data_IF_492452414544
#
_entry.id   IF_492452414544
#
_cell.length_a   1.000
_cell.length_b   1.000
_cell.length_c   1.000
_cell.angle_alpha   90.00
_cell.angle_beta   90.00
_cell.angle_gamma   90.00
#
_symmetry.space_group_name_H-M   'P 1'
#
loop_
_entity.id
_entity.type
_entity.pdbx_description
1 polymer ?
#
# COMPACT_ATOMS: atom_id res chain seq x y z
N UNK A 1 -2.70 13.93 -17.27
CA UNK A 1 -1.31 13.12 -16.45
C UNK A 1 -0.43 14.88 -16.03
N UNK A 2 -0.06 14.69 -14.86
CA UNK A 2 0.99 15.91 -14.68
C UNK A 2 2.22 15.39 -14.71
N UNK A 3 3.24 15.87 -15.68
CA UNK A 3 4.46 15.54 -16.20
C UNK A 3 5.16 15.36 -15.24
N UNK A 4 5.43 15.49 -14.10
CA UNK A 4 6.17 15.43 -12.87
C UNK A 4 6.24 14.21 -12.43
N UNK A 5 4.94 13.41 -12.00
CA UNK A 5 5.12 11.96 -11.99
C UNK A 5 5.57 10.73 -12.80
N UNK A 6 5.27 11.29 -13.87
CA UNK A 6 5.08 10.39 -15.26
C UNK A 6 6.84 10.48 -15.48
N UNK A 7 7.54 11.67 -15.30
CA UNK A 7 9.06 11.47 -15.74
C UNK A 7 9.63 11.15 -14.43
N UNK A 8 9.23 10.80 -13.03
CA UNK A 8 9.80 10.23 -11.87
C UNK A 8 9.54 8.89 -12.52
N UNK A 9 9.01 8.37 -12.88
CA UNK A 9 8.65 6.54 -13.28
C UNK A 9 6.97 6.28 -12.41
N UNK A 10 6.53 7.60 -11.77
CA UNK A 10 5.31 7.22 -10.93
C UNK A 10 4.00 7.18 -11.88
N UNK A 11 2.72 6.72 -11.33
CA UNK A 11 1.20 7.11 -12.05
C UNK A 11 0.79 8.31 -10.84
N UNK A 12 0.12 9.04 -11.29
CA UNK A 12 -0.82 9.65 -10.57
C UNK A 12 -1.94 9.29 -10.62
N UNK A 13 -2.73 8.94 -9.73
CA UNK A 13 -4.30 8.95 -9.59
C UNK A 13 -5.30 9.74 -9.40
N UNK A 14 -4.83 10.26 -8.16
CA UNK A 14 -5.54 11.70 -7.86
C UNK A 14 -4.26 12.73 -7.50
N UNK A 15 -4.90 13.57 -7.21
CA UNK A 15 -4.00 15.06 -7.02
C UNK A 15 -3.06 14.85 -5.53
N UNK A 16 -1.87 14.76 -5.94
CA UNK A 16 -0.83 14.00 -5.07
C UNK A 16 -0.83 12.91 -4.22
N UNK A 17 -1.35 11.93 -4.86
CA UNK A 17 -1.73 10.33 -4.70
C UNK A 17 -1.18 9.56 -6.05
N UNK A 18 0.09 8.86 -5.53
CA UNK A 18 0.50 7.97 -7.10
C UNK A 18 1.40 6.89 -6.35
N UNK A 19 0.91 6.04 -7.49
CA UNK A 19 1.86 4.72 -7.42
C UNK A 19 3.38 4.30 -8.36
N UNK A 20 3.85 3.56 -8.05
CA UNK A 20 4.89 2.78 -8.73
C UNK A 20 4.88 1.70 -8.91
N UNK A 21 4.79 1.12 -9.58
CA UNK A 21 5.20 -0.57 -10.01
C UNK A 21 6.37 -0.72 -10.18
N UNK A 22 7.08 -1.80 -9.09
CA UNK A 22 8.37 -2.33 -9.26
C UNK A 22 8.68 -3.43 -10.18
N UNK A 23 10.37 -3.53 -10.82
CA UNK A 23 10.60 -4.33 -11.58
C UNK A 23 10.85 -5.49 -11.13
N UNK A 24 10.84 -7.30 -11.41
CA UNK A 24 10.80 -8.39 -10.51
C UNK A 24 9.59 -8.63 -10.24
N UNK A 25 8.80 -8.34 -9.21
CA UNK A 25 7.25 -8.96 -8.57
C UNK A 25 6.71 -8.36 -8.66
N UNK A 26 6.41 -6.95 -9.55
CA UNK A 26 5.65 -6.08 -10.14
C UNK A 26 4.69 -5.52 -8.94
N UNK A 27 5.37 -5.54 -7.48
CA UNK A 27 5.00 -4.94 -6.33
C UNK A 27 4.80 -3.18 -6.27
N UNK A 28 3.33 -3.34 -5.54
CA UNK A 28 3.09 -1.58 -5.67
C UNK A 28 3.56 -0.98 -4.49
N UNK A 29 3.69 0.29 -4.67
CA UNK A 29 4.30 1.43 -3.84
C UNK A 29 3.11 2.40 -4.04
N UNK A 30 2.67 3.07 -3.15
CA UNK A 30 2.28 4.31 -2.50
C UNK A 30 2.79 5.37 -2.57
N UNK A 31 2.37 6.61 -2.71
CA UNK A 31 2.75 7.98 -2.42
C UNK A 31 1.83 8.89 -2.26
N UNK A 32 1.46 9.88 -0.60
CA UNK A 32 0.66 10.27 -0.77
C UNK A 32 1.01 11.87 -0.09
N UNK A 33 1.18 12.63 -0.84
CA UNK A 33 1.77 14.03 -0.52
C UNK A 33 0.01 14.78 0.49
N UNK A 34 1.07 15.60 1.29
CA UNK A 34 0.23 16.37 2.41
C UNK A 34 1.10 17.85 2.56
N UNK A 35 0.44 19.24 2.98
CA UNK A 35 1.43 19.73 3.24
C UNK A 35 2.33 20.19 4.53
N UNK A 36 3.54 19.65 4.36
CA UNK A 36 4.55 19.45 5.08
C UNK A 36 5.14 17.82 5.94
N UNK A 37 3.99 17.20 5.53
CA UNK A 37 4.08 16.17 5.50
C UNK A 37 4.04 14.76 4.23
N UNK A 38 4.23 13.41 4.44
CA UNK A 38 3.97 12.71 3.11
C UNK A 38 4.20 11.03 3.73
N UNK A 39 3.37 10.36 2.98
CA UNK A 39 3.26 8.65 3.34
C UNK A 39 3.98 8.32 2.35
N UNK A 40 4.84 7.28 2.44
CA UNK A 40 4.97 6.45 1.54
C UNK A 40 4.14 4.97 2.37
N UNK A 41 3.68 3.89 1.15
CA UNK A 41 2.33 3.02 1.28
C UNK A 41 3.53 2.04 0.91
N UNK A 42 4.62 1.09 1.63
CA UNK A 42 5.14 0.27 1.36
C UNK A 42 6.58 0.47 0.72
N UNK A 43 7.51 -0.56 0.93
CA UNK A 43 9.36 0.30 0.68
C UNK A 43 9.69 -0.87 -0.22
N UNK A 44 9.09 -1.68 -0.59
CA UNK A 44 10.02 -2.44 -2.01
C UNK A 44 10.48 -3.74 -1.25
N UNK A 45 11.57 -4.77 -1.82
CA UNK A 45 12.06 -6.02 -1.72
C UNK A 45 13.36 -5.66 -1.69
N UNK A 46 14.14 -4.54 -1.24
CA UNK A 46 15.54 -4.51 -0.81
C UNK A 46 15.62 -3.11 -0.56
N UNK A 47 16.93 -2.92 0.17
CA UNK A 47 17.33 -1.42 0.95
C UNK A 47 17.88 -0.50 -0.32
N UNK A 48 18.42 -1.29 -1.45
CA UNK A 48 18.39 -0.54 -2.97
C UNK A 48 17.42 -0.03 -3.43
N UNK A 49 16.19 -0.78 -3.53
CA UNK A 49 15.06 -0.22 -3.98
C UNK A 49 14.26 0.78 -3.16
N UNK A 50 14.35 0.44 -2.00
CA UNK A 50 13.86 1.54 -1.07
C UNK A 50 14.71 2.97 -1.12
N UNK A 51 16.08 2.85 -0.97
CA UNK A 51 17.00 4.26 -1.59
C UNK A 51 16.68 4.38 -2.62
N UNK A 52 15.92 3.70 -3.88
CA UNK A 52 15.82 4.90 -5.17
C UNK A 52 14.30 5.14 -4.52
N UNK A 53 13.39 4.95 -3.84
CA UNK A 53 11.48 4.65 -4.04
C UNK A 53 11.86 6.13 -2.81
N UNK A 54 13.32 6.44 -2.26
CA UNK A 54 13.27 7.42 -1.28
C UNK A 54 13.38 8.35 -2.14
N UNK A 55 14.65 8.40 -2.76
CA UNK A 55 14.88 9.71 -3.81
C UNK A 55 14.06 10.11 -5.11
N UNK A 56 12.96 9.04 -5.69
CA UNK A 56 12.25 9.53 -6.05
C UNK A 56 10.96 10.08 -5.52
N UNK A 57 10.52 9.65 -4.56
CA UNK A 57 9.28 10.54 -3.73
C UNK A 57 10.22 12.37 -3.87
N UNK A 58 11.48 11.75 -2.77
CA UNK A 58 12.02 13.54 -2.06
C UNK A 58 11.83 14.39 -4.09
N UNK A 59 12.32 13.50 -4.66
CA UNK A 59 12.04 14.81 -6.00
C UNK A 59 10.53 15.07 -6.44
N UNK A 60 9.84 13.83 -6.10
CA UNK A 60 8.07 14.54 -6.27
C UNK A 60 7.63 15.50 -5.21
N UNK A 61 8.47 15.89 -3.82
CA UNK A 61 8.14 16.12 -2.79
C UNK A 61 8.88 17.79 -3.25
N UNK A 62 9.68 17.94 -4.21
CA UNK A 62 10.25 19.42 -4.33
C UNK A 62 11.57 19.57 -3.07
N UNK A 63 12.32 18.53 -2.98
CA UNK A 63 12.84 18.54 -1.95
C UNK A 63 12.62 18.06 -0.40
N UNK A 64 11.43 17.89 -0.28
CA UNK A 64 10.64 17.25 0.46
C UNK A 64 11.15 15.84 1.16
N UNK A 65 10.72 15.60 2.58
CA UNK A 65 10.98 13.95 2.62
C UNK A 65 9.99 13.29 2.71
N UNK A 66 9.60 11.83 2.72
CA UNK A 66 8.93 11.22 3.19
C UNK A 66 9.12 11.26 4.96
N UNK A 67 7.61 11.43 5.59
CA UNK A 67 7.81 11.45 6.83
C UNK A 67 6.80 10.33 7.89
N UNK A 68 6.33 9.61 7.17
CA UNK A 68 5.16 8.75 7.05
C UNK A 68 5.46 7.48 6.62
N UNK A 69 5.94 5.89 6.67
CA UNK A 69 5.44 4.70 5.98
C UNK A 69 4.58 3.68 6.70
N UNK A 70 3.44 3.39 5.99
CA UNK A 70 2.55 2.21 6.26
C UNK A 70 3.13 0.96 5.41
N UNK A 71 3.26 -0.29 6.29
CA UNK A 71 3.98 -1.18 5.61
C UNK A 71 2.03 -2.44 6.00
N UNK A 72 1.48 -2.13 4.61
CA UNK A 72 0.28 -3.02 4.06
C UNK A 72 0.29 -4.63 4.68
N UNK A 73 1.55 -5.50 4.84
CA UNK A 73 1.65 -6.44 5.65
C UNK A 73 3.22 -6.88 5.24
N UNK A 74 3.68 -8.58 5.84
CA UNK A 74 4.84 -8.64 6.21
C UNK A 74 5.52 -9.48 5.33
N UNK A 75 4.71 -9.35 3.67
CA UNK A 75 5.80 -9.61 2.75
C UNK A 75 6.99 -8.84 2.49
N UNK A 76 8.55 -10.12 2.07
CA UNK A 76 9.99 -9.77 1.53
C UNK A 76 9.36 -8.41 0.75
N UNK A 77 8.77 -8.51 -0.30
CA UNK A 77 8.67 -7.54 -1.48
C UNK A 77 8.12 -5.93 -1.11
N UNK A 78 7.44 -5.82 0.22
CA UNK A 78 6.51 -4.71 0.66
C UNK A 78 7.67 -4.34 1.68
N UNK A 79 8.55 -4.96 2.36
CA UNK A 79 8.97 -4.55 3.96
C UNK A 79 10.43 -3.80 3.36
N UNK A 80 11.19 -4.88 2.62
CA UNK A 80 12.74 -5.36 3.29
C UNK A 80 13.24 -3.78 3.12
N UNK A 81 12.74 -3.09 2.05
CA UNK A 81 13.26 -1.67 1.94
C UNK A 81 12.96 -0.38 2.65
N UNK A 82 11.98 -0.93 3.85
CA UNK A 82 11.67 0.12 4.86
C UNK A 82 13.15 0.87 5.66
N UNK A 83 14.24 0.18 5.73
CA UNK A 83 15.32 0.55 6.29
C UNK A 83 16.18 2.22 5.44
N UNK A 84 15.39 2.14 4.13
CA UNK A 84 16.12 3.43 3.20
C UNK A 84 15.04 4.46 3.99
N UNK A 85 13.64 4.09 4.28
CA UNK A 85 13.13 5.36 4.85
C UNK A 85 13.59 5.92 7.11
N UNK A 86 14.86 5.78 7.24
CA UNK A 86 15.02 6.03 8.40
C UNK A 86 14.46 7.25 9.14
N UNK A 87 14.02 7.25 10.63
CA UNK A 87 13.84 8.18 10.93
C UNK A 87 12.09 8.82 10.83
N UNK A 88 11.19 7.99 9.85
CA UNK A 88 10.09 8.00 10.01
C UNK A 88 9.03 7.52 10.71
N UNK A 89 7.86 8.06 11.19
CA UNK A 89 6.92 7.62 11.64
C UNK A 89 6.26 5.89 11.15
N UNK A 90 6.41 4.79 11.79
CA UNK A 90 5.97 3.25 11.07
C UNK A 90 4.66 2.78 11.89
N UNK A 91 4.33 2.59 10.18
CA UNK A 91 2.64 1.86 10.61
C UNK A 91 2.47 0.34 10.20
N UNK A 92 1.74 -0.14 10.21
CA UNK A 92 1.63 -1.68 10.21
C UNK A 92 0.30 -2.13 10.98
N UNK A 93 -0.48 -2.97 10.71
CA UNK A 93 -1.40 -3.82 11.17
C UNK A 93 -1.40 -4.63 12.63
N UNK A 94 -1.71 -4.34 13.77
CA UNK A 94 -1.44 -5.09 14.79
C UNK A 94 -0.90 -6.47 14.95
N UNK A 95 0.39 -7.34 14.90
CA UNK A 95 0.87 -8.61 14.72
C UNK A 95 2.24 -8.87 13.89
N UNK A 96 2.07 -7.62 12.57
CA UNK A 96 3.29 -7.59 11.70
C UNK A 96 4.65 -7.05 12.40
N UNK A 97 4.46 -6.17 13.77
CA UNK A 97 5.89 -6.23 14.21
C UNK A 97 6.21 -7.47 15.33
N UNK A 98 5.27 -8.72 15.25
CA UNK A 98 6.16 -9.61 16.22
C UNK A 98 6.00 -10.21 14.34
N UNK A 99 5.65 -10.59 13.65
CA UNK A 99 5.72 -11.73 12.47
C UNK A 99 7.47 -10.92 11.84
N UNK A 100 7.52 -9.62 11.91
CA UNK A 100 8.97 -8.92 11.30
C UNK A 100 9.93 -8.94 12.73
N UNK A 101 9.58 -9.38 13.60
CA UNK A 101 10.64 -9.50 15.01
C UNK A 101 11.42 -11.11 15.08
N UNK A 102 10.35 -12.47 15.00
CA UNK A 102 10.10 -13.62 15.15
C UNK A 102 10.46 -14.36 13.97
N UNK A 103 9.80 -13.94 12.48
CA UNK A 103 10.16 -14.91 11.34
C UNK A 103 11.54 -14.49 10.35
N UNK A 104 12.41 -13.57 10.35
CA UNK A 104 13.47 -13.08 10.33
C UNK A 104 13.77 -13.77 8.86
N UNK A 105 14.32 -14.73 9.49
CA UNK A 105 15.05 -16.01 8.71
C UNK A 105 13.81 -16.69 7.82
N UNK A 106 12.87 -17.04 7.99
CA UNK A 106 11.70 -17.39 6.84
C UNK A 106 11.28 -15.94 5.94
N UNK A 107 11.51 -15.08 6.62
CA UNK A 107 11.34 -13.96 5.55
C UNK A 107 12.66 -13.98 4.88
N UNK A 108 13.61 -13.75 4.90
CA UNK A 108 14.97 -14.19 4.20
C UNK A 108 14.85 -15.08 3.23
N UNK A 109 14.68 -16.91 3.43
CA UNK A 109 14.45 -17.59 2.71
C UNK A 109 13.09 -17.24 2.35
N UNK A 110 12.32 -17.24 2.38
CA UNK A 110 11.06 -16.50 0.99
C UNK A 110 11.28 -15.77 0.05
N UNK A 111 11.70 -14.17 0.60
CA UNK A 111 12.53 -14.04 -0.99
C UNK A 111 13.74 -14.30 -1.69
N UNK A 112 14.50 -15.10 -0.90
CA UNK A 112 15.00 -15.79 -1.78
C UNK A 112 14.73 -17.09 -2.89
N UNK A 113 13.63 -17.84 -2.53
CA UNK A 113 12.85 -18.29 -2.96
C UNK A 113 12.09 -17.83 -4.34
N UNK A 114 11.88 -16.87 -3.75
CA UNK A 114 11.47 -16.08 -4.75
C UNK A 114 12.15 -15.31 -5.98
N UNK A 115 13.42 -15.43 -5.63
CA UNK A 115 14.40 -15.21 -6.75
C UNK A 115 14.93 -14.04 -6.26
N UNK A 116 14.74 -13.29 -5.09
CA UNK A 116 16.08 -12.27 -4.59
C UNK A 116 17.15 -12.23 -4.36
N UNK A 117 18.25 -11.51 -4.86
CA UNK A 117 19.73 -12.28 -4.53
C UNK A 117 19.66 -12.24 -3.37
N UNK A 118 20.62 -13.18 -2.69
CA UNK A 118 20.56 -13.91 -1.19
C UNK A 118 21.46 -12.65 -0.34
N UNK A 119 22.25 -11.82 -0.85
CA UNK A 119 23.25 -11.00 -0.15
C UNK A 119 22.39 -9.70 0.00
N UNK A 120 21.61 -9.07 -0.91
CA UNK A 120 20.63 -7.98 -0.80
C UNK A 120 19.60 -8.81 0.09
N UNK A 121 19.16 -9.85 0.38
CA UNK A 121 17.92 -10.10 0.98
C UNK A 121 18.36 -10.67 3.01
N UNK A 122 19.72 -10.80 2.78
CA UNK A 122 20.36 -10.94 4.07
C UNK A 122 20.87 -9.62 4.33
N UNK A 123 21.08 -8.37 3.68
CA UNK A 123 21.40 -7.14 4.12
C UNK A 123 19.80 -6.59 4.65
N UNK A 124 18.66 -6.68 3.91
CA UNK A 124 18.07 -5.97 4.02
C UNK A 124 16.73 -6.68 5.77
N UNK A 125 16.98 -8.03 5.89
CA UNK A 125 16.07 -8.61 6.83
C UNK A 125 17.87 -8.07 8.04
N UNK A 126 19.04 -7.51 7.81
CA UNK A 126 19.38 -7.43 9.27
C UNK A 126 18.82 -5.88 9.61
N UNK A 127 18.73 -5.31 8.28
CA UNK A 127 18.22 -3.46 8.71
C UNK A 127 16.60 -3.55 8.74
N UNK A 128 15.99 -4.87 9.08
CA UNK A 128 14.60 -4.78 9.22
C UNK A 128 13.94 -3.70 9.96
N UNK A 129 12.58 -3.35 9.92
CA UNK A 129 11.80 -1.83 10.34
C UNK A 129 11.04 -2.08 10.75
N UNK A 130 10.79 -2.71 12.61
CA UNK A 130 9.40 -2.83 12.58
C UNK A 130 8.33 -2.00 12.85
N UNK A 131 6.92 -2.02 12.42
CA UNK A 131 6.12 -1.09 12.73
C UNK A 131 6.07 -0.43 14.31
N UNK A 132 5.98 1.03 15.16
CA UNK A 132 5.68 1.07 15.73
C UNK A 132 4.35 1.69 16.14
N UNK A 133 3.81 2.00 15.63
CA UNK A 133 2.53 2.69 15.70
C UNK A 133 1.28 0.94 14.89
N UNK A 134 0.72 0.62 15.91
CA UNK A 134 -0.42 -0.65 15.43
C UNK A 134 -1.39 -0.49 15.57
N UNK A 135 -2.08 -0.47 13.95
CA UNK A 135 -3.26 -0.34 13.98
C UNK A 135 -4.18 -1.34 14.30
N UNK A 136 -5.31 -1.51 15.58
CA UNK A 136 -5.86 -2.24 15.63
C UNK A 136 -7.49 -2.80 15.17
N UNK A 137 -7.75 -1.21 14.33
CA UNK A 137 -8.98 -1.11 13.91
C UNK A 137 -8.54 0.09 13.05
N UNK A 138 -9.02 1.39 12.79
CA UNK A 138 -8.71 2.51 12.03
C UNK A 138 -8.42 3.89 13.03
N UNK A 139 -6.79 4.28 11.61
CA UNK A 139 -5.90 5.47 12.39
C UNK A 139 -6.39 6.37 11.33
N UNK A 140 -6.91 7.75 11.63
CA UNK A 140 -6.19 9.03 10.81
C UNK A 140 -5.10 9.12 11.11
N UNK A 141 -4.38 9.35 9.74
CA UNK A 141 -3.30 10.43 9.83
C UNK A 141 -3.40 11.64 9.25
N UNK A 142 -3.26 12.72 9.54
CA UNK A 142 -3.43 14.28 8.98
C UNK A 142 -1.73 14.53 8.40
N UNK A 143 -1.69 14.56 6.97
CA UNK A 143 -0.54 15.40 6.37
C UNK A 143 -0.65 16.88 5.66
N UNK A 144 -1.60 17.53 6.64
CA UNK A 144 -1.28 19.02 6.23
C UNK A 144 -2.16 19.36 5.28
N UNK A 145 -2.54 20.41 4.98
CA UNK A 145 -3.67 21.12 4.25
C UNK A 145 -4.69 20.17 3.76
N UNK A 146 -5.66 20.29 4.99
CA UNK A 146 -7.00 19.24 4.70
C UNK A 146 -6.32 17.43 4.14
N UNK A 147 -5.28 17.09 4.01
CA UNK A 147 -5.55 15.83 3.34
C UNK A 147 -5.31 15.32 4.74
N UNK A 148 -5.72 14.19 4.57
CA UNK A 148 -6.21 13.05 5.59
C UNK A 148 -5.87 11.54 4.45
N UNK A 149 -5.55 10.82 5.85
CA UNK A 149 -5.38 9.13 5.32
C UNK A 149 -5.79 8.55 6.22
N UNK A 150 -6.67 7.56 6.06
CA UNK A 150 -7.51 6.21 7.12
C UNK A 150 -6.49 5.13 6.17
N UNK A 151 -6.03 4.57 7.78
CA UNK A 151 -5.21 2.96 7.95
C UNK A 151 -6.28 2.15 8.25
N UNK A 152 -6.68 1.21 7.89
CA UNK A 152 -7.78 0.47 7.94
C UNK A 152 -7.18 -1.06 8.33
N UNK A 153 -7.01 -1.72 9.53
CA UNK A 153 -6.54 -3.42 9.70
C UNK A 153 -7.61 -3.66 9.37
N UNK A 154 -8.02 -4.60 8.01
CA UNK A 154 -9.14 -4.82 7.50
C UNK A 154 -8.88 -6.77 7.43
N UNK A 155 -7.82 -7.07 7.71
CA UNK A 155 -7.19 -8.40 7.67
C UNK A 155 -8.24 -8.91 8.68
N UNK A 156 -7.82 -10.49 9.01
CA UNK A 156 -6.84 -11.34 7.88
C UNK A 156 -7.84 -11.55 6.58
N UNK A 157 -6.71 -11.74 5.75
CA UNK A 157 -7.16 -12.47 4.29
C UNK A 157 -6.36 -13.39 3.52
N UNK A 158 -5.01 -12.22 2.76
CA UNK A 158 -3.87 -12.90 2.48
C UNK A 158 -2.83 -12.67 3.24
N UNK A 159 -2.95 -12.32 4.59
CA UNK A 159 -1.75 -12.63 5.84
C UNK A 159 -2.85 -12.52 6.84
N UNK A 160 -2.38 -12.67 7.80
CA UNK A 160 -3.26 -12.60 9.54
C UNK A 160 -3.19 -11.40 9.52
N UNK A 161 -2.08 -10.19 9.18
CA UNK A 161 -2.28 -8.60 9.43
C UNK A 161 -2.29 -7.89 8.48
N UNK A 162 -3.83 -7.67 7.75
CA UNK A 162 -3.43 -7.01 6.43
C UNK A 162 -4.05 -5.62 6.41
N UNK A 163 -3.29 -4.57 6.16
CA UNK A 163 -3.85 -3.01 6.59
C UNK A 163 -4.03 -2.62 5.03
N UNK A 164 -5.03 -1.80 4.88
CA UNK A 164 -5.55 -1.29 3.92
C UNK A 164 -4.99 0.58 4.43
N UNK A 165 -5.57 1.24 3.24
CA UNK A 165 -4.69 2.82 3.11
C UNK A 165 -5.89 3.43 2.09
N UNK A 166 -6.70 4.36 3.06
CA UNK A 166 -7.78 5.04 2.17
C UNK A 166 -7.30 6.37 2.14
N UNK A 167 -6.92 6.92 0.98
CA UNK A 167 -6.93 8.59 0.60
C UNK A 167 -8.34 9.04 -0.13
N UNK A 168 -9.56 9.38 1.32
CA UNK A 168 -10.14 10.19 0.64
C UNK A 168 -9.94 11.67 -0.62
N UNK A 169 -11.02 11.34 -1.00
CA UNK A 169 -11.04 12.87 -2.00
C UNK A 169 -10.40 13.57 -1.58
N UNK A 170 -9.67 14.54 -2.15
CA UNK A 170 -9.14 15.56 -1.33
C UNK A 170 -9.61 16.79 -1.81
N UNK A 171 -9.69 17.83 -0.55
CA UNK A 171 -10.39 19.69 -0.76
C UNK A 171 -10.54 19.76 -1.92
N UNK A 172 -11.40 20.51 -2.87
CA UNK A 172 -11.73 20.43 -4.33
C UNK A 172 -12.31 19.51 -4.92
N UNK A 173 -12.82 18.21 -4.19
CA UNK A 173 -13.68 17.67 -4.97
C UNK A 173 -15.05 18.28 -4.66
N UNK A 174 -16.17 17.95 -5.82
CA UNK A 174 -17.44 18.83 -5.56
C UNK A 174 -18.40 17.79 -4.40
N UNK A 175 -18.53 18.51 -3.53
CA UNK A 175 -19.08 17.87 -2.94
C UNK A 175 -19.60 18.65 -1.51
N UNK A 176 -19.60 20.04 -2.18
CA UNK A 176 -20.68 21.21 -1.28
C UNK A 176 -21.89 21.01 -1.64
N UNK A 177 -22.80 21.63 -1.46
CA UNK A 177 -24.05 21.99 -1.98
C UNK A 177 -23.91 23.12 -2.85
N UNK A 178 -24.30 23.26 -3.71
CA UNK A 178 -24.13 24.54 -4.82
C UNK A 178 -22.62 24.41 -5.25
N UNK A 179 -21.88 23.90 -5.42
CA UNK A 179 -20.95 23.79 -6.49
C UNK A 179 -20.90 23.46 -7.63
N UNK A 180 -21.02 23.81 -9.00
CA UNK A 180 -20.80 23.32 -10.28
C UNK A 180 -19.39 22.91 -10.27
N UNK A 181 -19.07 21.45 -11.05
CA UNK A 181 -18.30 20.79 -10.96
C UNK A 181 -17.47 21.15 -12.08
N UNK A 182 -15.86 21.84 -11.67
CA UNK A 182 -14.70 22.11 -12.79
C UNK A 182 -14.63 20.45 -13.40
N UNK A 183 -14.29 20.64 -14.68
CA UNK A 183 -13.42 19.13 -15.30
C UNK A 183 -12.32 19.14 -14.45
N UNK A 184 -11.68 19.26 -13.71
CA UNK A 184 -10.67 19.01 -13.02
C UNK A 184 -11.08 18.59 -11.86
N UNK A 185 -12.40 18.50 -11.14
CA UNK A 185 -12.87 18.16 -10.21
C UNK A 185 -13.72 16.82 -10.37
N UNK A 186 -14.04 16.59 -11.20
CA UNK A 186 -14.34 14.92 -11.64
C UNK A 186 -13.23 13.80 -11.51
N UNK A 187 -12.54 14.43 -11.25
CA UNK A 187 -10.98 13.26 -11.20
C UNK A 187 -10.41 12.83 -9.68
N UNK A 188 -11.18 13.91 -8.68
CA UNK A 188 -10.94 13.78 -7.81
C UNK A 188 -11.92 12.05 -6.74
N UNK A 189 -11.31 10.69 -6.88
CA UNK A 189 -11.16 9.98 -6.50
C UNK A 189 -11.32 9.93 -5.33
N UNK A 190 -11.23 8.31 -4.40
CA UNK A 190 -10.69 7.92 -3.35
C UNK A 190 -10.01 7.27 -4.15
N UNK A 191 -8.94 7.02 -3.24
CA UNK A 191 -7.59 5.90 -3.79
C UNK A 191 -7.58 4.93 -2.45
N UNK A 192 -7.74 3.85 -2.83
CA UNK A 192 -7.91 2.33 -1.48
C UNK A 192 -6.93 1.45 -1.83
N UNK A 193 -5.41 1.98 -1.51
CA UNK A 193 -4.02 0.82 -1.44
C UNK A 193 -4.52 -0.43 -0.41
N UNK A 194 -4.30 -1.32 -1.25
CA UNK A 194 -5.61 -2.85 -0.89
C UNK A 194 -4.21 -3.59 0.12
N UNK A 195 -3.08 -3.40 -0.37
CA UNK A 195 -2.11 -4.73 -0.68
C UNK A 195 -2.35 -5.53 -1.20
N UNK A 196 -1.86 -6.73 -0.97
CA UNK A 196 -2.19 -8.57 -1.59
C UNK A 196 -3.62 -8.91 -1.49
N UNK A 197 -4.18 -8.38 -0.78
CA UNK A 197 -5.59 -8.69 -0.42
C UNK A 197 -6.29 -8.33 -1.89
N UNK A 198 -5.95 -7.67 -2.51
CA UNK A 198 -6.26 -7.42 -4.05
C UNK A 198 -5.03 -8.26 -5.14
N UNK A 199 -5.23 -8.99 -6.35
CA UNK A 199 -4.12 -8.94 -6.80
C UNK A 199 -4.91 -8.80 -8.45
N UNK A 200 -3.72 -8.07 -9.30
CA UNK A 200 -4.55 -8.02 -10.99
C UNK A 200 -3.56 -8.40 -11.70
N UNK A 201 -1.79 -8.48 -11.17
CA UNK A 201 -0.60 -9.07 -12.31
C UNK A 201 -1.16 -10.91 -12.23
N UNK A 202 -1.82 -11.56 -11.47
CA UNK A 202 -1.77 -12.70 -11.67
C UNK A 202 -3.49 -13.29 -10.67
N UNK A 203 -3.34 -14.46 -10.37
CA UNK A 203 -4.12 -15.05 -9.12
C UNK A 203 -3.75 -15.11 -8.21
N UNK A 204 -4.88 -15.05 -7.60
CA UNK A 204 -3.91 -14.33 -5.86
C UNK A 204 -3.60 -15.50 -5.12
N UNK A 205 -2.21 -15.09 -4.59
CA UNK A 205 -1.16 -15.73 -3.69
C UNK A 205 -1.69 -16.21 -2.56
N UNK A 206 -2.02 -17.47 -2.06
CA UNK A 206 -2.65 -18.13 -0.83
C UNK A 206 -1.33 -18.82 -0.05
N UNK A 207 -0.16 -17.78 0.37
CA UNK A 207 1.04 -18.25 1.08
C UNK A 207 0.37 -19.68 1.97
N UNK A 208 1.91 -19.86 2.87
CA UNK A 208 1.55 -20.34 4.14
C UNK A 208 1.17 -19.92 5.31
N UNK A 209 0.68 -18.48 5.38
CA UNK A 209 0.20 -17.54 6.05
C UNK A 209 -0.76 -16.95 6.05
N UNK A 210 -1.34 -17.47 4.89
CA UNK A 210 -2.51 -16.72 4.56
C UNK A 210 -3.66 -17.56 5.45
N UNK A 211 -4.80 -16.56 5.58
CA UNK A 211 -6.34 -17.11 6.06
C UNK A 211 -7.18 -17.30 4.96
N UNK A 212 -7.08 -18.05 4.53
CA UNK A 212 -9.01 -18.51 3.34
C UNK A 212 -9.45 -17.94 3.32
N UNK A 213 -10.69 -18.74 4.40
CA UNK A 213 -11.53 -18.58 4.90
C UNK A 213 -12.33 -16.91 4.87
N UNK A 214 -10.88 -16.44 5.78
CA UNK A 214 -11.40 -14.88 6.27
C UNK A 214 -10.92 -13.82 4.59
N UNK A 215 -10.48 -14.32 4.07
CA UNK A 215 -10.35 -13.71 2.58
C UNK A 215 -11.54 -12.67 1.86
N UNK A 216 -12.16 -13.29 1.51
CA UNK A 216 -13.36 -12.99 1.01
C UNK A 216 -14.10 -11.55 1.89
N UNK A 217 -14.49 -11.79 2.96
CA UNK A 217 -14.95 -10.75 4.21
C UNK A 217 -14.06 -9.54 4.61
N UNK A 218 -12.60 -9.92 4.20
CA UNK A 218 -11.55 -8.44 4.20
C UNK A 218 -11.35 -7.66 2.85
N UNK A 219 -12.31 -8.28 1.77
CA UNK A 219 -12.71 -7.81 0.55
C UNK A 219 -14.03 -7.19 0.67
N UNK A 220 -14.75 -7.67 1.46
CA UNK A 220 -15.88 -6.95 1.65
C UNK A 220 -15.64 -5.78 2.96
N UNK A 221 -14.31 -5.73 3.64
CA UNK A 221 -14.40 -4.30 4.52
C UNK A 221 -13.53 -3.52 3.44
N UNK A 222 -12.60 -3.69 2.56
CA UNK A 222 -12.01 -3.35 1.67
C UNK A 222 -13.37 -2.53 0.61
N UNK A 223 -14.56 -3.29 0.29
CA UNK A 223 -15.63 -2.48 -0.45
C UNK A 223 -15.92 -1.38 0.44
N UNK A 224 -16.50 -1.68 1.59
CA UNK A 224 -17.29 -0.96 2.19
C UNK A 224 -16.24 0.54 2.52
N UNK A 225 -15.18 0.33 2.76
CA UNK A 225 -14.09 1.06 3.11
C UNK A 225 -13.71 2.45 2.18
N UNK A 226 -13.88 1.54 0.44
CA UNK A 226 -13.56 2.30 -0.26
C UNK A 226 -14.36 2.62 -1.53
N UNK A 227 -16.09 2.05 -0.94
CA UNK A 227 -16.95 2.08 -2.23
C UNK A 227 -17.32 2.09 -3.98
N UNK A 228 -17.87 2.32 -4.23
CA UNK A 228 -18.45 2.25 -5.41
C UNK A 228 -17.43 3.10 -6.62
N UNK A 229 -17.31 4.13 -6.20
CA UNK A 229 -16.21 5.04 -7.44
C UNK A 229 -14.70 5.14 -6.83
N UNK A 230 -14.44 4.38 -5.89
CA UNK A 230 -12.77 4.52 -5.52
C UNK A 230 -11.79 3.96 -6.91
N UNK A 231 -10.99 4.19 -6.75
CA UNK A 231 -9.57 3.63 -7.42
C UNK A 231 -9.11 2.76 -6.31
N UNK A 232 -9.03 0.87 -6.67
CA UNK A 232 -8.52 0.53 -5.57
C UNK A 232 -6.97 -0.23 -6.62
N UNK A 233 -5.96 -0.40 -5.55
CA UNK A 233 -5.05 -0.17 -6.12
C UNK A 233 -3.98 -1.45 -5.58
N UNK A 234 -4.04 -2.66 -6.56
CA UNK A 234 -3.55 -3.90 -5.86
C UNK A 234 -2.22 -3.49 -5.63
N UNK A 235 -1.84 -4.95 -4.39
CA UNK A 235 -0.52 -5.15 -4.38
C UNK A 235 0.56 -5.35 -5.61
N UNK A 236 -0.23 -5.90 -6.19
CA UNK A 236 0.70 -6.51 -7.44
C UNK A 236 -0.72 -6.13 -8.92
N UNK A 237 0.36 -5.60 -9.73
CA UNK A 237 -0.40 -5.19 -11.11
C UNK A 237 -1.03 -3.83 -11.52
N UNK A 238 -2.30 -3.34 -12.17
CA UNK A 238 -2.63 -2.46 -12.45
C UNK A 238 -3.74 -2.23 -11.56
N UNK A 239 -4.28 -0.52 -11.34
CA UNK A 239 -5.15 -0.30 -10.71
C UNK A 239 -6.56 -1.20 -10.78
N UNK A 240 -7.57 -0.86 -10.38
CA UNK A 240 -8.99 -1.42 -10.89
C UNK A 240 -9.84 -0.88 -10.01
N UNK A 241 -11.25 -0.98 -10.22
CA UNK A 241 -12.28 -0.76 -9.74
C UNK A 241 -13.52 -1.77 -8.73
N UNK A 242 -14.27 -0.85 -8.04
CA UNK A 242 -14.75 -2.12 -7.18
C UNK A 242 -15.49 -3.46 -7.83
N UNK A 243 -15.57 -3.25 -9.41
CA UNK A 243 -16.31 -4.20 -9.96
C UNK A 243 -15.59 -5.84 -10.19
N UNK A 244 -14.14 -5.59 -10.42
CA UNK A 244 -12.68 -5.76 -10.41
C UNK A 244 -12.99 -7.31 -8.72
N UNK A 245 -12.69 -6.21 -7.65
CA UNK A 245 -12.63 -6.35 -6.05
C UNK A 245 -13.73 -7.32 -5.78
N UNK A 246 -14.84 -7.21 -6.10
CA UNK A 246 -15.92 -7.96 -5.83
C UNK A 246 -16.02 -9.35 -6.86
N UNK A 247 -15.48 -9.24 -8.14
CA UNK A 247 -15.15 -10.84 -8.89
C UNK A 247 -13.84 -11.33 -8.16
N UNK A 248 -13.44 -10.82 -7.82
CA UNK A 248 -12.13 -11.26 -7.13
C UNK A 248 -12.65 -11.96 -5.86
N UNK A 249 -13.43 -11.45 -5.25
CA UNK A 249 -13.72 -12.12 -3.50
C UNK A 249 -14.53 -13.04 -4.21
N UNK A 250 -15.99 -13.20 -4.63
CA UNK A 250 -16.30 -14.43 -5.20
C UNK A 250 -15.93 -15.32 -6.22
N UNK A 251 -14.72 -15.06 -6.38
CA UNK A 251 -13.87 -16.35 -6.84
C UNK A 251 -12.56 -17.09 -6.03
N UNK A 252 -12.50 -16.18 -4.87
CA UNK A 252 -11.63 -16.69 -3.46
C UNK A 252 -12.71 -17.33 -2.71
N UNK A 253 -13.62 -17.07 -2.77
CA UNK A 253 -15.24 -17.45 -2.26
C UNK A 253 -15.46 -19.12 -2.56
N UNK A 254 -15.37 -19.60 -3.58
CA UNK A 254 -15.46 -20.17 -4.49
C UNK A 254 -14.46 -21.71 -4.66
N UNK A 255 -12.86 -20.59 -4.58
CA UNK A 255 -11.78 -21.44 -4.12
C UNK A 255 -11.71 -22.12 -3.20
N UNK A 256 -12.60 -21.38 -2.15
CA UNK A 256 -11.74 -22.04 -0.46
C UNK A 256 -13.18 -22.42 -0.01
N UNK A 257 -14.30 -22.45 -0.60
CA UNK A 257 -15.60 -23.05 -0.22
C UNK A 257 -16.06 -22.42 1.13
N UNK A 258 -16.21 -21.23 1.15
CA UNK A 258 -16.46 -20.14 2.08
C UNK A 258 -17.57 -18.88 1.65
#
# INVERSE_FOLDING_TARGET
MNTVWAEAGWEELAPGVGRCRLPGWDCTVGLVVGEGAALMIDAGSSVREGVRLRTEAQALLGGGRVTHLALTHAHFDHVLGAAAFAGVEVFGAVGVDKVLADDRDELRADAVRNGADPREAAEATDLLVRPRHLVSGEWTLDLGGGRQVLLANVGPGHTPHDLAVLVPAGPGSPGGPGAVPSPEALEAREVVFCGDLVEESGEPQAGPDAVPSHWPAALDRLLALGGEDAVYVPGHGAAVDAGFVRAQRDALARRFGV
#
